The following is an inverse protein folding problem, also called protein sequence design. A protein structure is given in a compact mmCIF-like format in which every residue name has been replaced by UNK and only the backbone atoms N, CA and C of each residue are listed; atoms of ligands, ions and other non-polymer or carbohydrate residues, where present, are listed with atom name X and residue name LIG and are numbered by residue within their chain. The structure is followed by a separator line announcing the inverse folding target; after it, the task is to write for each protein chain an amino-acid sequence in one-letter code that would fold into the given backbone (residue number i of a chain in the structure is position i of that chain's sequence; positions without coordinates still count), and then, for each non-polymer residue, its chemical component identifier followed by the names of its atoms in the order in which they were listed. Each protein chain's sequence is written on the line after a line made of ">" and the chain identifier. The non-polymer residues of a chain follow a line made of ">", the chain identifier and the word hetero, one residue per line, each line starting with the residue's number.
data_IF_485072361751
#
_entry.id   IF_485072361751
#
_cell.length_a   1.000
_cell.length_b   1.000
_cell.length_c   1.000
_cell.angle_alpha   90.00
_cell.angle_beta   90.00
_cell.angle_gamma   90.00
#
_symmetry.space_group_name_H-M   'P 1'
#
loop_
_entity.id
_entity.type
_entity.pdbx_description
1 polymer ?
#
# COMPACT_ATOMS: atom_id res chain seq x y z
N UNK A 1 -4.95 16.17 -19.85
CA UNK A 1 -5.92 14.60 -19.92
C UNK A 1 -5.33 14.31 -18.82
N UNK A 2 -6.17 14.12 -17.64
CA UNK A 2 -5.98 13.16 -16.82
C UNK A 2 -6.23 11.76 -16.58
N UNK A 3 -4.84 10.57 -17.03
CA UNK A 3 -4.99 9.49 -17.59
C UNK A 3 -5.90 8.79 -16.25
N UNK A 4 -5.92 7.61 -16.54
CA UNK A 4 -7.06 6.46 -15.70
C UNK A 4 -6.35 6.42 -14.62
N UNK A 5 -7.18 6.87 -13.49
CA UNK A 5 -6.79 6.35 -12.20
C UNK A 5 -7.86 5.52 -11.09
N UNK A 6 -7.36 4.93 -10.22
CA UNK A 6 -8.13 4.30 -9.54
C UNK A 6 -7.90 4.74 -8.00
N UNK A 7 -9.21 5.38 -7.54
CA UNK A 7 -9.34 6.33 -5.95
C UNK A 7 -10.13 4.61 -5.20
N UNK A 8 -9.46 4.41 -4.07
CA UNK A 8 -9.58 3.90 -3.02
C UNK A 8 -10.11 4.61 -1.88
N UNK A 9 -11.21 4.70 -0.85
CA UNK A 9 -11.26 5.36 0.31
C UNK A 9 -11.98 4.09 1.29
N UNK A 10 -11.74 4.38 3.23
CA UNK A 10 -11.90 3.45 3.75
C UNK A 10 -12.90 4.23 4.40
N UNK A 11 -14.40 3.38 4.99
CA UNK A 11 -15.39 3.62 5.52
C UNK A 11 -14.83 4.33 6.76
N UNK A 12 -14.12 3.74 7.01
CA UNK A 12 -14.06 4.70 8.60
C UNK A 12 -12.72 5.40 8.51
N UNK A 13 -11.88 5.92 9.86
CA UNK A 13 -10.35 6.78 9.64
C UNK A 13 -9.42 6.39 9.03
N UNK A 14 -9.36 4.71 8.69
CA UNK A 14 -8.59 4.15 7.91
C UNK A 14 -6.97 4.15 8.04
N UNK A 15 -6.58 4.56 8.86
CA UNK A 15 -4.88 4.52 9.29
C UNK A 15 -4.63 3.30 10.22
N UNK A 16 -4.99 2.23 11.19
CA UNK A 16 -5.36 1.74 11.85
C UNK A 16 -6.18 0.80 12.46
N UNK A 17 -6.04 -0.66 12.30
CA UNK A 17 -7.21 -1.85 12.48
C UNK A 17 -6.42 -2.71 13.55
N UNK A 18 -7.26 -3.24 14.54
CA UNK A 18 -7.22 -4.49 15.30
C UNK A 18 -7.17 -5.77 14.58
N UNK A 19 -6.65 -6.85 15.06
CA UNK A 19 -7.31 -7.99 14.20
C UNK A 19 -8.83 -8.69 14.70
N UNK A 20 -9.37 -8.89 14.15
CA UNK A 20 -10.43 -9.39 14.62
C UNK A 20 -11.56 -8.35 13.63
N UNK A 21 -10.99 -7.09 13.61
CA UNK A 21 -11.88 -5.51 13.09
C UNK A 21 -12.42 -5.90 11.79
N UNK A 22 -13.33 -5.17 11.38
CA UNK A 22 -14.14 -4.85 9.78
C UNK A 22 -13.55 -4.29 9.73
N UNK A 23 -12.52 -4.50 8.27
CA UNK A 23 -12.47 -3.63 6.89
C UNK A 23 -13.19 -3.05 5.98
N UNK A 24 -13.33 -2.15 6.05
CA UNK A 24 -14.57 -1.73 4.85
C UNK A 24 -14.42 -0.82 3.88
N UNK A 25 -14.83 -0.55 2.66
CA UNK A 25 -14.50 0.93 1.81
C UNK A 25 -15.25 0.73 0.50
N UNK A 26 -14.96 1.69 -0.41
CA UNK A 26 -15.39 1.70 -1.51
C UNK A 26 -14.10 1.86 -2.46
N UNK A 27 -14.45 1.83 -4.00
CA UNK A 27 -13.27 2.39 -5.12
C UNK A 27 -14.21 2.84 -5.81
N UNK A 28 -13.33 3.82 -6.82
CA UNK A 28 -13.88 4.24 -7.76
C UNK A 28 -12.63 4.39 -9.14
N UNK A 29 -12.91 3.65 -10.21
CA UNK A 29 -12.37 3.91 -11.25
C UNK A 29 -12.81 5.14 -11.89
N UNK A 30 -11.99 5.93 -12.59
CA UNK A 30 -11.86 7.33 -13.40
C UNK A 30 -10.96 7.49 -14.48
N UNK A 31 -11.57 8.19 -15.14
CA UNK A 31 -11.10 8.15 -16.86
C UNK A 31 -10.73 7.24 -17.57
N UNK A 32 -11.79 5.93 -17.60
CA UNK A 32 -11.98 4.81 -18.24
C UNK A 32 -13.53 4.95 -18.50
N UNK A 33 -14.12 4.77 -19.67
CA UNK A 33 -14.87 4.19 -20.25
C UNK A 33 -15.56 2.88 -19.93
N UNK A 34 -16.49 2.67 -19.48
CA UNK A 34 -17.26 1.50 -19.27
C UNK A 34 -17.30 0.24 -20.03
N UNK A 35 -17.13 0.60 -21.04
CA UNK A 35 -17.19 -0.54 -21.69
C UNK A 35 -15.69 -0.83 -22.40
N UNK A 36 -14.77 -0.24 -22.06
CA UNK A 36 -13.41 -0.72 -21.85
C UNK A 36 -12.51 -1.55 -20.68
N UNK A 37 -13.77 -2.14 -19.54
CA UNK A 37 -13.17 -2.64 -18.13
C UNK A 37 -13.42 -3.85 -18.64
N UNK A 38 -12.93 -5.10 -18.69
CA UNK A 38 -13.17 -6.13 -18.76
C UNK A 38 -13.27 -6.95 -16.88
N UNK A 39 -12.35 -6.52 -16.16
CA UNK A 39 -12.64 -6.89 -14.89
C UNK A 39 -12.01 -5.71 -13.80
N UNK A 40 -12.70 -5.83 -12.41
CA UNK A 40 -11.69 -5.23 -11.49
C UNK A 40 -11.71 -6.30 -10.46
N UNK A 41 -10.28 -6.63 -10.30
CA UNK A 41 -9.87 -7.44 -8.97
C UNK A 41 -9.67 -6.43 -7.99
N UNK A 42 -10.30 -6.90 -6.23
CA UNK A 42 -9.73 -6.13 -5.08
C UNK A 42 -9.09 -7.19 -4.52
N UNK A 43 -7.90 -6.76 -3.92
CA UNK A 43 -7.02 -7.68 -3.11
C UNK A 43 -7.43 -7.12 -1.70
N UNK A 44 -7.43 -7.44 -0.52
CA UNK A 44 -6.49 -7.15 0.85
C UNK A 44 -5.25 -7.96 0.91
N UNK A 45 -4.52 -7.45 1.11
CA UNK A 45 -3.21 -8.14 0.79
C UNK A 45 -1.99 -7.52 1.73
N UNK A 46 -1.16 -8.32 2.16
CA UNK A 46 0.17 -8.38 2.86
C UNK A 46 1.44 -8.19 1.76
N UNK A 47 3.04 -7.68 1.98
CA UNK A 47 3.67 -7.73 1.14
C UNK A 47 5.03 -7.68 2.05
N UNK A 48 5.81 -8.26 2.07
CA UNK A 48 7.49 -7.43 3.06
C UNK A 48 8.24 -6.84 1.74
N UNK A 49 8.83 -5.76 2.27
CA UNK A 49 9.54 -4.83 1.66
C UNK A 49 10.98 -4.68 2.84
N UNK A 50 12.22 -4.61 1.89
CA UNK A 50 13.16 -4.38 2.31
C UNK A 50 14.65 -5.24 2.37
N UNK A 51 15.56 -5.46 3.03
CA UNK A 51 16.71 -6.17 2.36
C UNK A 51 15.96 -7.70 2.64
N UNK A 52 16.44 -8.59 2.22
CA UNK A 52 16.29 -10.00 1.73
C UNK A 52 14.97 -10.25 0.58
N UNK A 53 14.27 -11.56 0.52
CA UNK A 53 13.34 -11.50 -0.09
C UNK A 53 11.92 -10.65 0.36
N UNK A 54 11.84 -10.36 -0.80
CA UNK A 54 10.39 -10.05 -0.90
C UNK A 54 9.24 -11.06 -0.77
N UNK A 55 7.96 -11.41 -0.02
CA UNK A 55 7.07 -11.98 0.13
C UNK A 55 5.51 -10.93 -0.40
N UNK A 56 4.68 -11.71 -0.78
CA UNK A 56 3.47 -10.99 -0.54
C UNK A 56 2.52 -12.49 -0.49
N UNK A 57 1.11 -12.35 0.61
CA UNK A 57 0.01 -12.81 0.15
C UNK A 57 -1.40 -12.42 0.67
N UNK A 58 -2.04 -12.76 -0.24
CA UNK A 58 -3.93 -12.12 -0.24
C UNK A 58 -4.36 -12.69 0.73
N UNK A 59 -5.29 -11.74 1.60
CA UNK A 59 -6.16 -12.10 2.67
C UNK A 59 -7.62 -12.82 2.37
N UNK A 60 -7.77 -11.41 1.16
CA UNK A 60 -9.42 -11.80 1.16
C UNK A 60 -8.85 -11.16 -0.28
N UNK A 61 -9.99 -11.98 -1.45
CA UNK A 61 -10.17 -11.19 -3.05
C UNK A 61 -11.35 -11.25 -3.03
N UNK A 62 -11.41 -10.36 -4.05
CA UNK A 62 -12.88 -10.20 -5.31
C UNK A 62 -12.51 -10.05 -6.36
N UNK A 63 -13.21 -10.55 -7.49
CA UNK A 63 -13.49 -10.31 -8.77
C UNK A 63 -14.69 -10.17 -9.48
N UNK A 64 -14.92 -8.94 -9.91
CA UNK A 64 -15.98 -9.02 -10.80
C UNK A 64 -16.02 -8.84 -12.53
N UNK A 65 -16.45 -9.25 -13.64
CA UNK A 65 -16.13 -9.28 -14.63
C UNK A 65 -17.27 -9.04 -15.27
N UNK A 66 -17.06 -8.07 -16.48
CA UNK A 66 -18.28 -7.61 -17.38
C UNK A 66 -19.28 -9.06 -17.99
N UNK A 67 -18.23 -9.72 -18.29
CA UNK A 67 -19.07 -10.91 -18.70
C UNK A 67 -19.82 -11.82 -17.96
N UNK A 68 -19.75 -11.73 -16.45
CA UNK A 68 -20.27 -12.44 -15.46
C UNK A 68 -21.45 -12.29 -15.27
N UNK A 69 -22.88 -12.41 -15.64
CA UNK A 69 -24.31 -12.51 -15.27
C UNK A 69 -24.81 -10.76 -14.35
N UNK A 70 -24.21 -10.49 -13.60
CA UNK A 70 -24.51 -9.16 -12.97
C UNK A 70 -24.08 -7.92 -13.31
N UNK A 71 -23.10 -7.93 -14.71
CA UNK A 71 -22.67 -6.77 -14.85
C UNK A 71 -21.59 -5.85 -14.54
N UNK A 72 -20.90 -4.97 -14.44
CA UNK A 72 -20.10 -3.44 -13.60
C UNK A 72 -20.71 -2.74 -14.18
N UNK A 73 -21.66 -2.18 -12.90
CA UNK A 73 -22.64 -1.03 -12.77
C UNK A 73 -21.28 0.23 -12.17
N UNK A 74 -20.45 0.54 -13.23
CA UNK A 74 -19.39 1.33 -12.66
C UNK A 74 -19.86 2.80 -12.58
N UNK A 75 -21.39 2.74 -12.74
CA UNK A 75 -21.71 4.52 -12.44
C UNK A 75 -21.98 4.93 -10.74
N UNK A 76 -21.80 3.47 -10.01
CA UNK A 76 -21.90 3.00 -8.36
C UNK A 76 -20.19 2.78 -8.15
N UNK A 77 -20.14 2.97 -7.19
CA UNK A 77 -19.04 2.75 -6.37
C UNK A 77 -18.54 1.43 -6.37
N UNK A 78 -17.57 0.83 -6.19
CA UNK A 78 -17.41 -0.89 -6.00
C UNK A 78 -17.47 -1.00 -4.70
N UNK A 79 -17.47 -1.40 -4.03
CA UNK A 79 -17.75 -1.99 -2.68
C UNK A 79 -17.16 -3.11 -2.02
N UNK A 80 -16.14 -2.92 -0.93
CA UNK A 80 -15.33 -4.58 -0.16
C UNK A 80 -15.81 -4.38 1.13
N UNK A 81 -15.68 -5.61 1.73
CA UNK A 81 -15.65 -5.58 3.58
C UNK A 81 -14.73 -7.14 3.70
N UNK A 82 -14.36 -6.81 4.78
CA UNK A 82 -13.72 -8.26 5.26
C UNK A 82 -13.17 -7.86 6.98
N UNK A 83 -13.21 -9.47 7.44
CA UNK A 83 -12.53 -9.08 8.91
C UNK A 83 -11.15 -9.87 8.65
N UNK A 84 -10.39 -8.56 9.52
CA UNK A 84 -9.09 -8.50 9.26
C UNK A 84 -8.14 -9.75 10.47
N UNK A 85 -7.63 -10.65 10.07
CA UNK A 85 -6.56 -11.79 9.88
C UNK A 85 -5.91 -11.29 11.69
N UNK A 86 -5.77 -12.49 12.32
CA UNK A 86 -4.98 -12.56 13.30
C UNK A 86 -3.26 -12.05 13.33
N UNK A 87 -2.53 -12.49 12.33
CA UNK A 87 -1.40 -12.20 11.47
C UNK A 87 -1.15 -12.32 10.09
N UNK A 88 -0.22 -11.83 9.50
CA UNK A 88 0.40 -11.45 10.43
C UNK A 88 0.47 -9.76 10.45
N UNK A 89 0.85 -9.14 12.00
CA UNK A 89 0.79 -7.95 12.23
C UNK A 89 1.92 -6.80 11.52
N UNK A 90 1.02 -5.34 10.79
CA UNK A 90 2.33 -4.45 10.34
C UNK A 90 3.23 -4.42 11.21
N UNK A 91 4.45 -3.96 10.47
CA UNK A 91 5.91 -3.89 11.14
C UNK A 91 6.44 -3.27 10.07
N UNK A 92 7.22 -2.38 11.29
CA UNK A 92 8.30 -1.46 10.70
C UNK A 92 9.87 -1.21 11.19
N UNK A 93 9.79 -2.60 10.76
CA UNK A 93 11.27 -2.45 10.72
C UNK A 93 12.55 -1.97 10.17
N UNK A 94 13.70 -2.37 10.52
CA UNK A 94 14.84 -1.58 10.62
C UNK A 94 15.19 -1.97 9.01
N UNK A 95 15.88 -3.73 8.65
CA UNK A 95 15.95 -4.16 7.76
C UNK A 95 14.23 -4.81 6.77
N UNK A 96 13.25 -5.06 7.69
CA UNK A 96 12.25 -5.58 6.66
C UNK A 96 10.83 -4.94 7.58
N UNK A 97 10.12 -4.73 6.50
CA UNK A 97 8.65 -4.20 6.81
C UNK A 97 7.25 -5.19 6.72
N UNK A 98 6.55 -5.85 7.45
CA UNK A 98 5.42 -6.27 6.68
C UNK A 98 3.76 -4.72 6.76
N UNK A 99 3.90 -4.65 5.14
CA UNK A 99 2.84 -3.90 4.71
C UNK A 99 1.91 -4.66 4.26
N UNK A 100 0.29 -3.76 4.59
CA UNK A 100 -0.52 -4.28 4.51
C UNK A 100 -1.48 -3.30 3.31
N UNK A 101 -2.13 -3.48 2.47
CA UNK A 101 -3.26 -2.78 1.59
C UNK A 101 -4.11 -3.06 1.28
N UNK A 102 -5.44 -2.56 0.33
CA UNK A 102 -6.24 -2.97 -0.61
C UNK A 102 -5.81 -2.31 -1.85
N UNK A 103 -5.48 -3.36 -2.78
CA UNK A 103 -4.91 -3.47 -4.02
C UNK A 103 -6.24 -3.43 -4.87
N UNK A 104 -6.91 -2.41 -6.04
CA UNK A 104 -7.48 -2.67 -7.03
C UNK A 104 -6.47 -2.87 -8.33
N UNK A 105 -6.96 -3.47 -8.93
CA UNK A 105 -6.94 -3.53 -10.38
C UNK A 105 -7.39 -3.72 -11.25
N UNK A 106 -7.80 -3.08 -12.17
CA UNK A 106 -8.72 -2.66 -13.54
C UNK A 106 -7.81 -3.39 -14.42
N UNK A 107 -8.44 -4.14 -14.93
CA UNK A 107 -8.60 -5.15 -16.50
C UNK A 107 -9.21 -4.52 -17.75
N UNK A 108 -8.44 -3.78 -18.62
CA UNK A 108 -9.02 -3.02 -19.80
C UNK A 108 -8.81 -3.55 -20.81
N UNK A 109 -9.89 -3.61 -21.82
CA UNK A 109 -10.00 -3.88 -23.31
C UNK A 109 -8.58 -4.16 -24.08
N UNK A 110 -7.85 -4.99 -24.65
CA UNK A 110 -6.18 -4.87 -25.46
C UNK A 110 -5.15 -4.92 -24.02
N UNK A 111 -5.40 -5.75 -23.12
CA UNK A 111 -4.49 -5.98 -22.14
C UNK A 111 -3.61 -5.25 -21.10
N UNK A 112 -4.40 -3.73 -20.92
CA UNK A 112 -3.74 -2.84 -20.48
C UNK A 112 -4.58 -3.25 -18.69
N UNK A 113 -3.72 -2.26 -17.75
CA UNK A 113 -3.84 -2.58 -16.75
C UNK A 113 -3.84 -1.11 -15.75
N UNK A 114 -4.94 -1.04 -14.81
CA UNK A 114 -4.62 0.33 -13.73
C UNK A 114 -4.67 -0.19 -12.49
N UNK A 115 -3.83 0.42 -11.89
CA UNK A 115 -3.62 -0.40 -10.14
C UNK A 115 -4.34 1.13 -9.24
N UNK A 116 -5.04 0.68 -8.61
CA UNK A 116 -4.85 1.96 -7.10
C UNK A 116 -4.51 0.83 -6.22
N UNK A 117 -3.49 1.65 -4.87
CA UNK A 117 -3.49 1.54 -3.39
C UNK A 117 -3.69 2.05 -2.61
N UNK A 118 -4.30 1.55 -1.29
CA UNK A 118 -4.47 2.42 -0.13
C UNK A 118 -3.90 1.39 1.28
N UNK A 119 -3.23 2.16 1.95
CA UNK A 119 -2.00 1.12 2.73
C UNK A 119 -2.87 1.36 3.96
N UNK A 120 -2.76 0.65 4.94
CA UNK A 120 -3.24 0.91 6.19
C UNK A 120 -2.35 -0.27 7.15
N UNK A 121 -2.53 -0.11 8.29
CA UNK A 121 -1.95 -0.72 9.30
C UNK A 121 -3.13 -1.44 10.22
N UNK A 122 -2.36 -2.79 10.23
CA UNK A 122 -2.85 -4.18 11.46
C UNK A 122 -2.09 -3.93 12.16
N UNK A 123 -2.97 -3.96 13.72
CA UNK A 123 -2.37 -3.87 14.80
C UNK A 123 -1.08 -3.30 15.10
N UNK A 124 -0.87 -2.91 16.40
CA UNK A 124 0.16 -1.85 17.24
C UNK A 124 1.62 -2.65 17.67
N UNK A 125 1.91 -3.15 16.83
CA UNK A 125 3.41 -3.15 16.75
C UNK A 125 4.68 -1.79 16.31
N UNK A 126 5.41 -1.65 17.97
CA UNK A 126 6.24 -0.45 18.01
C UNK A 126 7.64 -0.34 16.77
N UNK A 127 7.92 0.26 16.32
CA UNK A 127 8.28 0.71 15.16
C UNK A 127 10.01 0.30 15.53
N UNK A 128 10.22 -0.24 15.20
CA UNK A 128 12.49 -1.05 15.69
C UNK A 128 12.97 -0.28 15.29
N UNK A 129 14.06 0.35 16.50
CA UNK A 129 14.92 1.44 16.70
C UNK A 129 15.95 0.85 16.15
N UNK A 130 17.08 1.78 15.07
CA UNK A 130 18.13 1.33 14.51
C UNK A 130 19.53 1.33 16.24
N UNK A 131 20.45 0.35 16.33
CA UNK A 131 21.06 0.82 17.40
C UNK A 131 22.00 1.39 17.40
N UNK A 132 21.93 2.03 18.73
CA UNK A 132 23.23 3.49 18.73
C UNK A 132 23.90 3.28 18.00
N UNK A 133 24.89 2.32 17.96
CA UNK A 133 26.04 2.05 17.27
C UNK A 133 26.31 3.04 15.99
N UNK A 134 25.27 3.22 15.01
CA UNK A 134 25.29 3.97 13.86
C UNK A 134 25.63 5.19 14.34
N UNK A 135 24.86 6.05 14.80
CA UNK A 135 24.43 7.39 14.97
C UNK A 135 26.15 8.13 15.35
N UNK A 136 27.19 7.19 16.12
CA UNK A 136 28.16 8.13 16.65
C UNK A 136 29.15 7.76 15.40
N UNK A 137 28.77 7.26 14.67
CA UNK A 137 30.26 7.19 13.00
C UNK A 137 29.73 8.41 12.54
N UNK A 138 28.49 8.85 12.11
CA UNK A 138 28.26 10.88 11.33
C UNK A 138 29.28 11.53 12.27
N UNK A 139 29.13 11.81 13.75
CA UNK A 139 30.07 12.80 14.07
C UNK A 139 31.68 12.96 14.02
N UNK A 140 32.15 12.23 13.54
CA UNK A 140 33.37 11.89 13.50
C UNK A 140 33.99 12.45 12.39
N UNK A 141 33.22 13.09 11.39
CA UNK A 141 33.81 13.63 10.15
C UNK A 141 33.42 15.22 10.44
N UNK A 142 34.52 16.23 11.24
CA UNK A 142 34.13 17.88 11.28
C UNK A 142 35.25 17.96 12.21
N UNK A 143 36.62 18.35 11.85
CA UNK A 143 37.47 19.10 11.89
C UNK A 143 38.57 18.91 11.57
N UNK A 144 40.01 19.36 10.85
CA UNK A 144 40.10 20.92 10.87
C UNK A 144 41.16 21.06 9.17
N UNK A 145 40.51 22.11 8.72
CA UNK A 145 41.60 22.84 7.18
C UNK A 145 42.15 23.96 8.42
N UNK A 146 43.01 23.61 7.98
CA UNK A 146 44.35 25.31 8.99
C UNK A 146 44.29 26.11 8.06
N UNK A 147 43.67 27.18 8.51
CA UNK A 147 43.49 28.61 8.40
C UNK A 147 45.18 29.29 7.53
N UNK A 148 45.33 29.76 6.36
CA UNK A 148 46.56 30.63 6.42
C UNK A 148 46.50 31.94 6.90
N UNK A 149 47.43 32.63 7.54
CA UNK A 149 47.51 33.55 7.66
C UNK A 149 48.94 33.96 7.58
N UNK A 150 48.89 35.42 7.01
CA UNK A 150 50.55 36.31 6.09
C UNK A 150 50.69 37.50 7.34
N UNK A 151 51.90 38.13 6.68
CA UNK A 151 52.39 38.52 7.28
C UNK A 151 53.68 38.90 8.36
N UNK A 152 54.97 38.84 9.04
CA UNK A 152 55.23 40.12 8.26
C UNK A 152 56.57 39.81 7.86
#
# INVERSE_FOLDING_TARGET
>A
MNGPLVRIRFDGNGGVYRPGDTLSGEYRVESVPANEIKAVEVSVLWYTEGKGDEDLAVHDFWRRSADGGEGLDLRRPGRFSTILPRSPLSYRGVLVKIRWCVRVRVFLTRGREVMGELAFRLGDVPAARAPVAAALRANGRREAAPAKAVLA
#
